data_IF_705982405282
#
_entry.id   IF_705982405282
#
_cell.length_a   1.000
_cell.length_b   1.000
_cell.length_c   1.000
_cell.angle_alpha   90.00
_cell.angle_beta   90.00
_cell.angle_gamma   90.00
#
_symmetry.space_group_name_H-M   'P 1'
#
loop_
_entity.id
_entity.type
_entity.pdbx_description
1 polymer ?
#
# COMPACT_ATOMS: atom_id res chain seq x y z
N UNK A 1 4.88 -7.84 -7.59
CA UNK A 1 5.80 -7.27 -6.75
C UNK A 1 6.69 -6.27 -7.10
N UNK A 2 6.22 -4.70 -7.43
CA UNK A 2 6.72 -3.63 -7.86
C UNK A 2 6.24 -2.52 -6.38
N UNK A 3 6.61 -2.65 -5.57
CA UNK A 3 6.95 -1.96 -4.60
C UNK A 3 7.59 -2.72 -3.53
N UNK A 4 9.50 -2.41 -4.00
CA UNK A 4 10.19 -2.71 -3.04
C UNK A 4 10.92 -2.09 -1.79
N UNK A 5 9.34 -1.17 -1.89
CA UNK A 5 10.50 -0.48 -0.68
C UNK A 5 9.57 -1.25 0.85
N UNK A 6 8.34 -1.58 0.60
CA UNK A 6 7.24 -2.05 1.80
C UNK A 6 7.15 -3.24 1.50
N UNK A 7 8.24 -4.54 1.00
CA UNK A 7 7.81 -5.87 0.60
C UNK A 7 7.98 -6.92 1.96
N UNK A 8 7.65 -6.38 3.11
CA UNK A 8 6.96 -7.22 4.32
C UNK A 8 6.15 -8.48 4.21
N UNK A 9 6.29 -9.10 4.96
CA UNK A 9 5.20 -10.49 5.25
C UNK A 9 4.02 -10.12 5.19
N UNK A 10 2.82 -10.41 4.75
CA UNK A 10 1.75 -10.50 5.17
C UNK A 10 0.83 -10.23 6.17
N UNK A 11 0.47 -9.30 7.22
CA UNK A 11 0.12 -9.00 8.33
C UNK A 11 1.40 -8.80 9.26
N UNK A 12 2.69 -8.89 8.95
CA UNK A 12 3.59 -7.94 9.56
C UNK A 12 3.92 -6.83 9.21
N UNK A 13 4.16 -6.17 7.47
CA UNK A 13 4.11 -5.34 7.01
C UNK A 13 3.63 -4.24 7.44
N UNK A 14 3.94 -2.75 7.54
CA UNK A 14 2.84 -1.60 7.51
C UNK A 14 3.37 -0.45 6.82
N UNK A 15 2.51 0.28 6.01
CA UNK A 15 3.02 1.43 5.58
C UNK A 15 3.23 2.44 6.31
N UNK A 16 4.53 3.11 6.05
CA UNK A 16 4.89 4.35 6.93
C UNK A 16 4.54 5.25 7.43
N UNK A 17 4.40 5.92 8.60
CA UNK A 17 3.91 7.42 8.83
C UNK A 17 3.96 8.10 7.56
N UNK A 18 4.59 8.28 7.38
CA UNK A 18 5.35 9.78 5.79
C UNK A 18 4.99 9.14 4.62
N UNK A 19 3.99 7.56 4.28
CA UNK A 19 3.16 7.58 2.96
C UNK A 19 2.96 8.34 2.27
N UNK A 20 2.91 9.18 0.86
CA UNK A 20 2.03 9.86 0.56
C UNK A 20 0.65 9.53 0.55
N UNK A 21 -0.25 10.12 0.82
CA UNK A 21 -1.58 9.89 0.29
C UNK A 21 -2.40 11.15 -0.46
N UNK A 22 -1.59 11.73 -1.21
CA UNK A 22 -2.09 12.73 -2.44
C UNK A 22 -2.99 12.16 -3.31
N UNK A 23 -4.04 12.72 -3.54
CA UNK A 23 -4.86 12.34 -5.41
C UNK A 23 -4.16 11.91 -6.55
N UNK A 24 -2.59 11.43 -6.51
CA UNK A 24 -1.84 11.37 -7.51
C UNK A 24 -1.66 9.65 -7.59
N UNK A 25 -1.71 9.50 -6.33
CA UNK A 25 -2.01 7.92 -6.53
C UNK A 25 -3.36 7.79 -6.24
N UNK A 26 -4.13 6.81 -7.06
CA UNK A 26 -5.29 6.30 -6.84
C UNK A 26 -5.19 4.45 -5.46
N UNK A 27 -4.95 4.92 -4.18
CA UNK A 27 -4.79 4.44 -3.38
C UNK A 27 -6.26 3.30 -2.86
N UNK A 28 -6.10 2.33 -2.55
CA UNK A 28 -6.71 1.72 -2.05
C UNK A 28 -7.62 2.23 -0.88
N UNK A 29 -9.13 2.63 -0.53
CA UNK A 29 -9.61 2.71 0.21
C UNK A 29 -9.38 2.85 1.88
N UNK A 30 -8.43 1.43 2.16
CA UNK A 30 -8.34 0.91 3.31
C UNK A 30 -6.65 1.32 3.58
N UNK A 31 -6.02 1.74 2.63
CA UNK A 31 -4.74 2.53 3.13
C UNK A 31 -4.57 3.60 3.74
N UNK A 32 -3.36 3.34 5.09
CA UNK A 32 -3.39 4.89 5.61
C UNK A 32 -2.19 4.58 6.18
N UNK A 33 -1.80 5.52 6.72
CA UNK A 33 -0.38 6.26 7.41
C UNK A 33 -0.34 5.18 8.56
N UNK A 34 0.59 4.11 8.71
CA UNK A 34 1.29 3.25 10.09
C UNK A 34 -0.36 2.21 9.69
N UNK A 35 -0.53 2.29 8.87
CA UNK A 35 -1.75 1.36 8.15
C UNK A 35 -1.12 -0.47 7.95
N UNK A 36 -1.78 -1.96 8.57
CA UNK A 36 -1.25 -3.21 7.99
C UNK A 36 -1.30 -3.30 6.60
N UNK A 37 -0.27 -3.34 5.42
CA UNK A 37 0.18 -3.60 3.85
C UNK A 37 -1.14 -5.19 3.86
N UNK A 38 -1.98 -4.86 3.08
CA UNK A 38 -2.83 -6.26 2.79
C UNK A 38 -2.60 -6.51 1.05
N UNK A 39 -2.90 -7.81 0.80
CA UNK A 39 -2.71 -7.84 -0.89
C UNK A 39 -3.89 -7.10 -1.47
N UNK A 40 -4.78 -6.89 -0.78
CA UNK A 40 -5.79 -5.83 -1.66
C UNK A 40 -5.41 -4.90 -1.90
N UNK A 41 -4.61 -4.36 -1.34
CA UNK A 41 -4.00 -2.62 -1.70
C UNK A 41 -3.11 -3.18 -3.21
N UNK A 42 -2.01 -3.85 -3.32
CA UNK A 42 -1.06 -4.37 -4.05
C UNK A 42 -2.63 -4.21 -5.64
N UNK A 43 -3.46 -5.66 -4.94
CA UNK A 43 -4.19 -5.91 -6.17
C UNK A 43 -4.90 -4.45 -6.73
N UNK A 44 -5.57 -3.51 -5.68
CA UNK A 44 -6.25 -2.52 -6.08
C UNK A 44 -5.62 -1.73 -7.68
N UNK A 45 -4.26 -1.23 -6.60
CA UNK A 45 -3.12 -0.71 -8.35
C UNK A 45 -2.78 -1.42 -9.12
N UNK A 46 -2.51 -3.25 -9.24
CA UNK A 46 -2.62 -3.87 -10.18
C UNK A 46 -3.46 -4.02 -11.01
N UNK A 47 -5.05 -3.66 -10.73
CA UNK A 47 -6.11 -3.48 -11.80
C UNK A 47 -6.02 -1.48 -12.46
N UNK A 48 -5.51 -0.94 -11.90
CA UNK A 48 -5.36 0.40 -12.13
C UNK A 48 -4.09 0.58 -13.53
N UNK A 49 -3.13 -0.35 -13.88
CA UNK A 49 -2.53 -0.94 -14.55
C UNK A 49 -2.43 -1.31 -16.21
#
# INVERSE_FOLDING_TARGET
>A
LIDFDWSGRVGEAWYPADISMDMSIVWHDEVKRGGLIAKEHDLHLLKLL
#
